data_IF_940591559335
#
_entry.id   IF_940591559335
#
_cell.length_a   1.000
_cell.length_b   1.000
_cell.length_c   1.000
_cell.angle_alpha   90.00
_cell.angle_beta   90.00
_cell.angle_gamma   90.00
#
_symmetry.space_group_name_H-M   'P 1'
#
loop_
_entity.id
_entity.type
_entity.pdbx_description
1 polymer ?
#
# COMPACT_ATOMS: atom_id res chain seq x y z
N UNK A 1 3.22 7.60 -6.94
CA UNK A 1 2.80 7.65 -8.37
C UNK A 1 4.38 7.92 -8.94
N UNK A 2 4.23 7.45 -10.11
CA UNK A 2 5.54 7.27 -10.91
C UNK A 2 6.73 6.91 -10.63
N UNK A 3 6.80 6.34 -9.53
CA UNK A 3 8.02 5.74 -8.75
C UNK A 3 7.48 3.69 -9.15
N UNK A 4 6.43 3.61 -7.81
CA UNK A 4 6.38 1.85 -7.73
C UNK A 4 5.16 1.91 -7.91
N UNK A 5 4.25 2.63 -9.25
CA UNK A 5 2.94 2.40 -9.70
C UNK A 5 3.00 1.80 -10.80
N UNK A 6 4.00 0.45 -11.48
CA UNK A 6 3.97 -0.10 -12.58
C UNK A 6 3.14 -1.33 -12.31
N UNK A 7 2.70 -2.06 -13.20
CA UNK A 7 1.99 -3.77 -12.81
C UNK A 7 2.79 -4.78 -12.55
N UNK A 8 4.50 -4.43 -12.80
CA UNK A 8 5.10 -5.02 -12.27
C UNK A 8 5.94 -4.70 -10.74
N UNK A 9 5.57 -3.57 -10.42
CA UNK A 9 5.96 -3.43 -9.28
C UNK A 9 4.98 -4.16 -8.06
N UNK A 10 3.28 -3.93 -8.85
CA UNK A 10 2.17 -4.40 -7.92
C UNK A 10 2.76 -5.79 -7.89
N UNK A 11 2.84 -6.47 -9.02
CA UNK A 11 2.78 -8.22 -9.08
C UNK A 11 3.94 -8.88 -8.09
N UNK A 12 5.27 -7.91 -8.07
CA UNK A 12 6.42 -8.42 -7.26
C UNK A 12 5.93 -7.61 -5.86
N UNK A 13 5.35 -6.49 -5.16
CA UNK A 13 5.34 -6.89 -4.65
C UNK A 13 4.27 -8.15 -3.52
N UNK A 14 2.79 -8.05 -4.22
CA UNK A 14 2.56 -9.12 -3.82
C UNK A 14 2.79 -10.25 -3.73
N UNK A 15 3.12 -10.81 -4.71
CA UNK A 15 4.08 -11.86 -4.43
C UNK A 15 5.23 -12.27 -3.03
N UNK A 16 5.90 -11.14 -3.59
CA UNK A 16 6.87 -11.28 -2.45
C UNK A 16 5.64 -11.46 -0.66
N UNK A 17 4.97 -10.60 -1.00
CA UNK A 17 4.10 -10.75 0.35
C UNK A 17 3.17 -12.19 1.05
N UNK A 18 3.01 -12.90 -0.19
CA UNK A 18 2.69 -13.91 0.00
C UNK A 18 3.98 -15.08 0.56
N UNK A 19 5.08 -14.86 -0.11
CA UNK A 19 6.15 -15.89 -0.03
C UNK A 19 6.73 -15.57 1.45
N UNK A 20 6.70 -14.35 2.29
CA UNK A 20 6.63 -13.88 3.29
C UNK A 20 5.67 -14.72 4.59
N UNK A 21 4.28 -15.24 3.90
CA UNK A 21 3.22 -15.83 4.65
C UNK A 21 2.34 -14.75 5.19
N UNK A 22 2.28 -13.53 4.33
CA UNK A 22 1.00 -12.65 4.45
C UNK A 22 -0.12 -13.48 3.77
N UNK A 23 -1.44 -13.23 5.20
CA UNK A 23 -2.82 -13.10 5.18
C UNK A 23 -3.78 -12.78 4.25
N UNK A 24 -3.48 -11.53 4.03
CA UNK A 24 -4.08 -10.14 3.33
C UNK A 24 -3.16 -9.66 2.59
N UNK A 25 -2.90 -8.91 1.96
CA UNK A 25 -2.95 -7.38 1.13
C UNK A 25 -4.12 -6.41 0.90
N UNK A 26 -3.51 -4.87 1.60
CA UNK A 26 -4.33 -4.06 1.18
C UNK A 26 -3.94 -3.55 0.25
N UNK A 27 -4.37 -2.54 -0.86
CA UNK A 27 -3.69 -1.49 -1.44
C UNK A 27 -4.60 -0.07 -1.40
N UNK A 28 -3.48 0.73 -1.17
CA UNK A 28 -4.28 2.50 -1.37
C UNK A 28 -3.35 2.84 -2.55
N UNK A 29 -3.80 3.89 -3.76
CA UNK A 29 -3.83 3.73 -4.62
C UNK A 29 -3.09 5.47 -4.25
N UNK A 30 -1.32 5.53 -4.45
CA UNK A 30 -1.53 7.30 -4.54
C UNK A 30 -0.80 7.69 -3.22
N UNK A 31 -1.07 8.80 -3.06
CA UNK A 31 -1.11 9.41 -1.66
C UNK A 31 -1.77 10.63 -1.56
N UNK A 32 -1.86 11.07 -0.22
CA UNK A 32 -2.25 12.33 0.23
C UNK A 32 -0.93 12.94 0.50
N UNK A 33 -1.02 14.58 0.37
CA UNK A 33 -0.66 15.40 0.08
C UNK A 33 -0.93 16.71 0.67
N UNK A 34 -0.65 17.27 2.26
CA UNK A 34 -0.86 17.61 2.90
C UNK A 34 0.00 19.10 3.14
N UNK A 35 0.26 20.40 2.80
CA UNK A 35 0.98 21.24 2.84
C UNK A 35 2.50 21.37 3.15
N UNK A 36 2.98 20.88 4.16
CA UNK A 36 3.79 20.76 4.85
C UNK A 36 4.33 19.42 4.17
N UNK A 37 3.64 18.16 4.04
CA UNK A 37 4.17 17.16 3.74
C UNK A 37 4.51 17.07 2.11
N UNK A 38 3.50 18.04 1.38
CA UNK A 38 4.04 18.20 0.16
C UNK A 38 5.92 19.19 0.05
N UNK A 39 5.81 19.93 0.38
CA UNK A 39 7.31 21.34 0.68
C UNK A 39 8.25 20.03 0.81
N UNK A 40 8.22 18.74 2.07
CA UNK A 40 9.09 17.47 2.61
C UNK A 40 9.26 16.86 1.50
N UNK A 41 8.36 16.26 0.29
CA UNK A 41 8.05 15.27 -0.49
C UNK A 41 8.75 15.92 -1.59
N UNK A 42 8.54 17.07 -1.74
CA UNK A 42 9.38 17.93 -3.66
C UNK A 42 10.47 18.02 -3.22
N UNK A 43 11.23 18.15 -2.02
CA UNK A 43 12.67 18.59 -1.69
C UNK A 43 13.83 16.86 -2.02
N UNK A 44 13.09 16.49 -1.29
CA UNK A 44 13.36 14.44 -1.61
C UNK A 44 13.19 14.58 -2.79
N UNK A 45 11.98 14.32 -3.97
CA UNK A 45 12.11 13.72 -5.02
C UNK A 45 13.30 14.96 -5.55
N UNK A 46 13.53 16.29 -5.71
CA UNK A 46 14.17 16.66 -6.31
C UNK A 46 16.04 16.12 -6.02
N UNK A 47 15.76 15.56 -4.91
CA UNK A 47 17.20 15.03 -4.48
C UNK A 47 17.10 13.60 -5.07
N UNK A 48 16.55 13.03 -5.07
CA UNK A 48 16.34 11.22 -5.36
C UNK A 48 16.39 10.87 -6.76
N UNK A 49 15.01 11.49 -6.92
CA UNK A 49 14.30 11.27 -8.55
C UNK A 49 14.15 13.08 -9.47
N UNK A 50 15.27 13.55 -9.81
CA UNK A 50 15.76 14.40 -9.96
C UNK A 50 14.55 14.81 -11.90
N UNK A 51 13.55 15.80 -11.78
CA UNK A 51 12.62 15.97 -13.02
C UNK A 51 11.75 15.69 -12.39
N UNK A 52 10.89 14.76 -11.31
CA UNK A 52 10.30 14.31 -10.93
C UNK A 52 8.72 15.16 -10.44
N UNK A 53 9.59 15.68 -9.74
CA UNK A 53 8.45 16.91 -9.22
C UNK A 53 8.10 17.68 -10.00
N UNK A 54 8.16 18.33 -10.79
CA UNK A 54 7.73 18.89 -12.29
C UNK A 54 6.15 17.79 -12.67
N UNK A 55 6.81 16.85 -13.12
CA UNK A 55 5.74 15.84 -13.25
C UNK A 55 4.55 15.88 -12.08
N UNK A 56 4.97 16.17 -10.85
CA UNK A 56 4.17 15.59 -9.55
C UNK A 56 3.14 17.02 -9.67
N UNK A 57 3.73 18.37 -10.52
CA UNK A 57 3.31 19.72 -9.71
C UNK A 57 2.05 19.68 -11.16
N UNK A 58 2.42 19.83 -12.58
CA UNK A 58 1.52 19.21 -13.27
C UNK A 58 0.38 18.40 -13.30
N UNK A 59 0.74 17.27 -12.84
CA UNK A 59 -0.54 16.36 -12.90
C UNK A 59 -1.55 16.67 -11.75
N UNK A 60 -0.97 17.40 -10.32
CA UNK A 60 -1.71 17.37 -8.86
C UNK A 60 -1.98 18.98 -8.61
N UNK A 61 -0.83 19.33 -8.63
CA UNK A 61 -0.98 20.95 -8.45
C UNK A 61 -1.15 20.78 -7.29
N UNK A 62 -1.52 21.72 -6.32
CA UNK A 62 -2.21 21.92 -4.89
C UNK A 62 -3.37 20.67 -4.10
N UNK A 63 -3.57 19.59 -5.35
CA UNK A 63 -4.72 18.79 -4.77
C UNK A 63 -4.34 18.03 -4.09
N UNK A 64 -5.24 17.49 -2.99
CA UNK A 64 -5.14 16.67 -1.46
C UNK A 64 -4.78 15.33 -1.71
N UNK A 65 -5.31 14.81 -2.84
CA UNK A 65 -5.14 13.75 -3.39
C UNK A 65 -4.72 12.99 -4.83
N UNK A 66 -3.50 12.09 -4.32
CA UNK A 66 -2.66 12.35 -5.86
C UNK A 66 -2.55 10.59 -6.28
N UNK A 67 -3.76 10.43 -7.26
CA UNK A 67 -3.61 8.88 -7.39
C UNK A 67 -3.25 8.64 -8.82
N UNK A 68 -2.54 7.43 -8.92
CA UNK A 68 -1.35 7.50 -10.21
C UNK A 68 -2.66 7.16 -11.07
N UNK A 69 -2.14 7.80 -12.82
CA UNK A 69 -2.95 7.93 -13.70
C UNK A 69 -3.55 6.43 -14.29
N UNK A 70 -3.25 5.41 -13.59
CA UNK A 70 -3.37 4.03 -13.74
C UNK A 70 -4.13 3.55 -12.91
N UNK A 71 -4.77 4.01 -11.92
CA UNK A 71 -5.37 3.57 -10.84
C UNK A 71 -6.57 2.11 -10.71
N UNK A 72 -7.41 2.58 -11.73
CA UNK A 72 -7.99 1.54 -12.17
C UNK A 72 -7.19 0.15 -12.60
N UNK A 73 -6.23 0.31 -13.83
CA UNK A 73 -6.06 -0.78 -14.20
C UNK A 73 -5.01 -1.69 -13.16
N UNK A 74 -4.40 -0.70 -12.35
CA UNK A 74 -3.13 -1.24 -10.83
C UNK A 74 -4.46 -2.21 -10.27
N UNK A 75 -5.63 -1.62 -9.95
CA UNK A 75 -6.31 -2.07 -8.71
C UNK A 75 -6.90 -3.66 -9.47
N UNK A 76 -7.02 -3.47 -10.85
CA UNK A 76 -7.67 -4.92 -11.71
C UNK A 76 -6.32 -5.99 -11.69
N UNK A 77 -5.01 -5.49 -11.87
CA UNK A 77 -3.92 -6.19 -11.24
C UNK A 77 -3.92 -7.15 -10.19
N UNK A 78 -3.60 -5.68 -9.03
CA UNK A 78 -4.18 -6.07 -7.82
C UNK A 78 -4.67 -7.06 -7.67
N UNK A 79 -6.35 -7.17 -7.86
CA UNK A 79 -7.84 -7.65 -7.19
C UNK A 79 -7.07 -8.92 -8.05
N UNK A 80 -6.80 -9.35 -8.94
CA UNK A 80 -6.72 -11.08 -9.76
C UNK A 80 -5.71 -11.26 -9.37
N UNK A 81 -4.03 -10.99 -9.28
CA UNK A 81 -3.25 -11.54 -8.58
C UNK A 81 -3.90 -11.90 -6.74
N UNK A 82 -4.24 -11.29 -6.10
CA UNK A 82 -4.63 -11.29 -4.89
C UNK A 82 -5.37 -12.69 -4.91
N UNK A 83 -6.43 -12.80 -5.87
CA UNK A 83 -7.40 -13.90 -5.59
C UNK A 83 -6.45 -15.27 -6.17
N UNK A 84 -5.96 -15.21 -7.21
CA UNK A 84 -4.82 -16.11 -7.77
C UNK A 84 -3.97 -16.45 -6.36
N UNK A 85 -3.29 -15.70 -5.43
CA UNK A 85 -2.79 -16.52 -4.57
C UNK A 85 -3.54 -16.21 -3.28
N UNK A 86 -4.96 -16.44 -3.06
CA UNK A 86 -5.69 -16.30 -1.78
C UNK A 86 -5.61 -15.58 -0.76
N UNK A 87 -5.02 -14.47 -0.94
CA UNK A 87 -4.63 -13.41 -0.12
C UNK A 87 -5.79 -12.53 0.25
N UNK A 88 -6.19 -12.36 1.49
CA UNK A 88 -7.53 -11.50 1.65
C UNK A 88 -7.59 -10.30 2.27
N UNK A 89 -8.31 -9.61 1.59
CA UNK A 89 -8.70 -7.57 1.38
C UNK A 89 -8.96 -7.11 2.62
N UNK A 90 -8.90 -8.09 3.62
CA UNK A 90 -8.69 -7.34 5.47
C UNK A 90 -8.27 -8.09 6.15
N UNK A 91 -8.34 -7.43 7.26
CA UNK A 91 -7.46 -8.31 8.32
C UNK A 91 -8.90 -8.81 9.57
N UNK A 92 -8.93 -10.05 9.13
CA UNK A 92 -9.53 -10.62 10.02
C UNK A 92 -9.94 -10.62 11.47
N UNK A 93 -11.22 -10.28 11.86
CA UNK A 93 -11.07 -9.62 13.49
C UNK A 93 -10.64 -10.76 14.30
N UNK A 94 -10.24 -9.95 15.30
CA UNK A 94 -9.99 -10.85 16.37
C UNK A 94 -11.25 -11.79 17.07
N UNK A 95 -11.04 -13.30 16.97
CA UNK A 95 -12.30 -13.66 18.04
C UNK A 95 -11.74 -14.07 19.22
N UNK A 96 -12.49 -13.43 20.53
CA UNK A 96 -12.27 -14.00 21.75
C UNK A 96 -11.76 -15.51 22.24
N UNK A 97 -10.37 -15.97 22.51
CA UNK A 97 -10.24 -17.28 22.84
C UNK A 97 -11.45 -17.39 23.75
N UNK A 98 -11.91 -18.61 24.19
CA UNK A 98 -12.72 -19.46 25.31
C UNK A 98 -11.96 -19.49 26.45
N UNK A 99 -12.35 -18.70 27.85
CA UNK A 99 -11.51 -18.69 28.93
C UNK A 99 -10.42 -19.34 29.01
N UNK A 100 -9.19 -19.31 29.08
CA UNK A 100 -8.21 -20.26 29.30
C UNK A 100 -7.91 -20.72 30.50
N UNK A 101 -8.45 -22.07 31.27
CA UNK A 101 -8.63 -22.09 32.51
C UNK A 101 -7.43 -22.09 33.13
N UNK A 102 -6.76 -20.86 34.40
CA UNK A 102 -5.70 -20.65 34.73
C UNK A 102 -5.44 -21.90 35.50
N UNK A 103 -4.64 -22.41 35.46
CA UNK A 103 -3.65 -23.44 35.69
C UNK A 103 -3.97 -23.22 37.96
N UNK A 104 -4.05 -24.11 38.48
CA UNK A 104 -3.90 -23.57 39.47
C UNK A 104 -2.18 -23.97 40.01
N UNK A 105 -1.64 -22.64 40.26
CA UNK A 105 -0.16 -22.51 40.55
C UNK A 105 0.34 -23.55 42.00
N UNK A 106 -1.09 -23.68 43.05
CA UNK A 106 -0.26 -24.77 44.11
C UNK A 106 -1.68 -25.93 44.40
N UNK A 107 -1.13 -27.25 44.52
CA UNK A 107 -2.31 -27.98 44.74
C UNK A 107 -2.10 -27.82 46.50
#
# INVERSE_FOLDING_TARGET
PFIEDSEEDVREIVARAKECGARYVMAGWGLTMRDRQREYYYRELDRLFPGLRQRYERAYGERYGCPPPNAPRLEAVFEDLRQELGLDRSVRPYVEEPPVRQLGLFI
#
